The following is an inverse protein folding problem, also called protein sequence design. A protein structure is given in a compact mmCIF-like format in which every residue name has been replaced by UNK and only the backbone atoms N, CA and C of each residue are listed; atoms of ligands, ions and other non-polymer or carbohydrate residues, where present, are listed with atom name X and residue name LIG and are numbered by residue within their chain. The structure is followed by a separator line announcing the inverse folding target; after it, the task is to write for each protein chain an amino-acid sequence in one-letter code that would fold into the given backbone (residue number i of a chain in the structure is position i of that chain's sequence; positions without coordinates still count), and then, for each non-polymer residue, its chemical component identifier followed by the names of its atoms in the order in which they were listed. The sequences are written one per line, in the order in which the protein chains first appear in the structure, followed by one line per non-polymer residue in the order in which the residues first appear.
data_IF_309649394444
#
_entry.id   IF_309649394444
#
_cell.length_a   1.000
_cell.length_b   1.000
_cell.length_c   1.000
_cell.angle_alpha   90.00
_cell.angle_beta   90.00
_cell.angle_gamma   90.00
#
_symmetry.space_group_name_H-M   'P 1'
#
loop_
_entity.id
_entity.type
_entity.pdbx_description
1 polymer ?
#
# COMPACT_ATOMS: atom_id res chain seq x y z
N UNK A 1 27.50 -72.65 6.02
CA UNK A 1 26.98 -72.90 5.10
C UNK A 1 26.22 -71.46 4.82
N UNK A 2 26.20 -71.19 3.84
CA UNK A 2 26.00 -69.53 3.16
C UNK A 2 24.56 -69.53 3.04
N UNK A 3 23.94 -68.72 3.13
CA UNK A 3 22.38 -68.53 3.52
C UNK A 3 22.15 -67.67 2.09
N UNK A 4 21.79 -67.63 0.83
CA UNK A 4 21.56 -67.65 -0.16
C UNK A 4 19.75 -66.64 -0.17
N UNK A 5 19.94 -65.34 0.02
CA UNK A 5 18.72 -64.57 0.09
C UNK A 5 18.37 -64.15 -1.06
N UNK A 6 17.49 -64.67 -1.88
CA UNK A 6 16.74 -64.11 -2.86
C UNK A 6 15.81 -63.06 -2.63
N UNK A 7 16.14 -61.85 -3.07
CA UNK A 7 15.97 -60.70 -2.91
C UNK A 7 15.25 -60.15 -4.43
N UNK A 8 13.71 -60.29 -4.23
CA UNK A 8 12.73 -60.12 -5.56
C UNK A 8 13.30 -58.22 -6.16
N UNK A 9 13.44 -58.44 -7.47
CA UNK A 9 13.51 -57.05 -7.74
C UNK A 9 12.42 -55.95 -7.47
N UNK A 10 12.42 -54.95 -7.07
CA UNK A 10 11.48 -53.34 -7.26
C UNK A 10 10.77 -53.66 -8.45
N UNK A 11 9.08 -53.38 -8.00
CA UNK A 11 8.45 -53.68 -9.16
C UNK A 11 9.01 -51.94 -9.47
N UNK A 12 9.06 -51.59 -10.99
CA UNK A 12 8.65 -49.89 -11.55
C UNK A 12 7.57 -49.81 -11.72
N UNK A 13 6.76 -49.23 -11.03
CA UNK A 13 5.47 -48.82 -11.71
C UNK A 13 6.09 -47.49 -12.19
N UNK A 14 5.30 -47.41 -13.47
CA UNK A 14 5.73 -46.44 -14.40
C UNK A 14 4.88 -45.74 -14.18
N UNK A 15 5.08 -44.65 -13.47
CA UNK A 15 4.24 -43.37 -13.34
C UNK A 15 4.42 -42.93 -14.64
N UNK A 16 3.06 -43.21 -15.64
CA UNK A 16 3.33 -41.60 -16.91
C UNK A 16 2.55 -40.47 -16.64
N UNK A 17 3.64 -39.72 -16.35
CA UNK A 17 3.33 -38.49 -15.61
C UNK A 17 2.78 -37.85 -17.37
N UNK A 18 1.48 -37.27 -17.72
CA UNK A 18 0.96 -36.41 -18.52
C UNK A 18 1.36 -35.31 -18.38
N UNK A 19 2.53 -34.71 -18.99
CA UNK A 19 2.96 -33.24 -18.76
C UNK A 19 1.86 -32.83 -19.84
N UNK A 20 0.77 -32.31 -19.32
CA UNK A 20 -0.49 -31.36 -20.21
C UNK A 20 0.41 -30.24 -20.07
N UNK A 21 1.38 -30.14 -20.91
CA UNK A 21 1.59 -29.36 -22.27
C UNK A 21 0.41 -27.93 -22.93
N UNK A 22 -0.80 -27.79 -21.44
CA UNK A 22 -1.57 -26.61 -22.24
C UNK A 22 -0.51 -25.45 -22.76
N UNK A 23 -0.02 -25.25 -23.85
CA UNK A 23 0.64 -24.51 -24.51
C UNK A 23 -1.17 -23.41 -24.52
N UNK A 24 -1.15 -22.59 -23.88
CA UNK A 24 -2.43 -21.54 -23.68
C UNK A 24 -1.97 -20.64 -24.95
N UNK A 25 -2.78 -21.24 -26.13
CA UNK A 25 -2.69 -20.33 -27.15
C UNK A 25 -3.59 -19.21 -26.72
N UNK A 26 -2.90 -17.94 -26.35
CA UNK A 26 -3.28 -16.63 -25.64
C UNK A 26 -4.25 -16.23 -27.04
N UNK A 27 -5.85 -16.18 -27.05
CA UNK A 27 -6.10 -15.98 -28.13
C UNK A 27 -5.25 -14.73 -28.56
N UNK A 28 -4.97 -14.03 -30.02
CA UNK A 28 -4.31 -13.03 -30.20
C UNK A 28 -5.17 -12.35 -30.06
N UNK A 29 -5.19 -10.85 -29.13
CA UNK A 29 -5.51 -9.95 -28.76
C UNK A 29 -5.53 -8.94 -29.96
N UNK A 30 -6.27 -9.12 -30.84
CA UNK A 30 -5.85 -8.13 -31.79
C UNK A 30 -6.22 -6.72 -31.25
N UNK A 31 -5.90 -5.40 -31.28
CA UNK A 31 -5.55 -4.05 -30.51
C UNK A 31 -7.09 -3.32 -31.21
N UNK A 32 -7.81 -4.37 -31.94
CA UNK A 32 -9.19 -3.10 -32.25
C UNK A 32 -10.31 -3.71 -32.32
N UNK A 33 -10.05 -4.75 -30.70
CA UNK A 33 -11.72 -4.88 -30.40
C UNK A 33 -12.41 -3.91 -29.15
N UNK A 34 -13.59 -3.68 -28.93
CA UNK A 34 -14.40 -2.56 -28.30
C UNK A 34 -14.14 -3.29 -27.14
N UNK A 35 -14.32 -2.37 -26.26
CA UNK A 35 -14.11 -2.97 -24.04
C UNK A 35 -15.73 -4.16 -24.35
N UNK A 36 -16.60 -3.40 -24.78
CA UNK A 36 -18.19 -4.77 -24.88
C UNK A 36 -18.05 -5.77 -25.53
N UNK A 37 -17.40 -5.59 -26.25
CA UNK A 37 -17.30 -7.42 -26.32
C UNK A 37 -15.83 -8.26 -26.22
N UNK A 38 -15.27 -7.18 -24.80
CA UNK A 38 -14.95 -8.77 -23.94
C UNK A 38 -15.30 -8.83 -22.78
N UNK A 39 -16.19 -7.51 -22.36
CA UNK A 39 -16.85 -8.23 -21.28
C UNK A 39 -18.25 -8.94 -21.83
N UNK A 40 -18.74 -9.25 -22.95
CA UNK A 40 -19.66 -9.95 -23.52
C UNK A 40 -18.93 -11.45 -23.59
N UNK A 41 -17.88 -11.54 -23.62
CA UNK A 41 -16.87 -12.66 -23.90
C UNK A 41 -17.01 -13.39 -22.43
N UNK A 42 -16.76 -13.10 -21.22
CA UNK A 42 -16.93 -13.79 -19.95
C UNK A 42 -18.69 -14.15 -19.71
N UNK A 43 -19.00 -13.11 -19.85
CA UNK A 43 -20.61 -13.23 -19.30
C UNK A 43 -21.57 -14.66 -20.32
N UNK A 44 -20.61 -15.39 -20.90
CA UNK A 44 -21.71 -16.24 -22.13
C UNK A 44 -21.32 -17.50 -21.25
N UNK A 45 -20.98 -18.38 -20.77
CA UNK A 45 -20.41 -19.64 -19.92
C UNK A 45 -20.79 -19.51 -19.00
N UNK A 46 -22.05 -19.29 -18.34
CA UNK A 46 -22.56 -19.93 -16.93
C UNK A 46 -23.63 -21.12 -17.74
N UNK A 47 -22.99 -22.35 -17.71
CA UNK A 47 -24.47 -23.86 -18.10
C UNK A 47 -25.47 -23.47 -16.92
N UNK A 48 -26.55 -23.08 -17.34
CA UNK A 48 -27.69 -23.24 -16.20
C UNK A 48 -28.27 -24.53 -15.93
N UNK A 49 -27.47 -25.26 -15.48
CA UNK A 49 -27.90 -26.73 -14.97
C UNK A 49 -29.20 -26.44 -13.53
N UNK A 50 -29.78 -26.89 -13.64
CA UNK A 50 -30.89 -26.57 -12.72
C UNK A 50 -30.72 -27.95 -12.27
N UNK A 51 -29.54 -27.80 -11.13
CA UNK A 51 -29.96 -28.91 -10.12
C UNK A 51 -29.93 -28.83 -8.67
N UNK A 52 -31.30 -28.92 -8.12
CA UNK A 52 -30.88 -28.13 -6.83
C UNK A 52 -30.24 -29.39 -5.94
N UNK A 53 -29.19 -29.11 -5.14
CA UNK A 53 -28.49 -29.39 -3.74
C UNK A 53 -29.38 -28.92 -2.59
N UNK A 54 -29.88 -30.05 -2.02
CA UNK A 54 -30.77 -29.44 -0.48
C UNK A 54 -28.66 -30.17 -0.18
N UNK A 55 -27.94 -29.22 0.22
CA UNK A 55 -27.02 -29.90 0.76
C UNK A 55 -26.79 -29.17 2.27
N UNK A 56 -27.04 -30.00 2.92
CA UNK A 56 -26.71 -29.66 4.10
C UNK A 56 -25.96 -28.76 4.69
N UNK A 57 -25.51 -27.50 5.72
CA UNK A 57 -24.57 -26.48 5.81
C UNK A 57 -23.62 -27.30 6.97
N UNK A 58 -22.29 -27.85 6.24
CA UNK A 58 -21.35 -28.27 6.69
C UNK A 58 -20.54 -26.83 7.33
N UNK A 59 -20.05 -27.25 7.79
CA UNK A 59 -19.45 -25.79 8.73
C UNK A 59 -18.16 -25.71 8.50
N UNK A 60 -17.50 -25.02 7.23
CA UNK A 60 -16.39 -25.23 6.93
C UNK A 60 -15.26 -24.87 8.30
N UNK A 61 -15.10 -26.20 8.24
CA UNK A 61 -14.04 -26.75 9.47
C UNK A 61 -12.65 -26.81 7.74
N UNK A 62 -11.46 -26.04 8.16
CA UNK A 62 -10.66 -26.02 7.00
C UNK A 62 -10.07 -24.99 6.92
N UNK A 63 -10.19 -23.41 8.00
CA UNK A 63 -9.00 -22.42 8.11
C UNK A 63 -8.67 -22.53 9.44
N UNK A 64 -7.71 -23.83 9.91
CA UNK A 64 -7.04 -23.71 10.88
C UNK A 64 -5.86 -23.70 10.75
N UNK A 65 -4.96 -22.83 10.02
CA UNK A 65 -4.04 -22.19 10.00
C UNK A 65 -3.96 -21.15 9.71
N UNK A 66 -4.00 -19.83 10.39
CA UNK A 66 -2.79 -19.48 11.25
C UNK A 66 -3.41 -19.45 13.03
N UNK A 67 -3.37 -20.48 13.38
CA UNK A 67 -2.91 -20.28 15.23
C UNK A 67 -1.74 -19.88 15.33
N UNK A 68 -1.18 -18.60 15.34
CA UNK A 68 -0.46 -18.17 16.43
C UNK A 68 -1.26 -17.39 17.43
N UNK A 69 -1.95 -17.24 18.04
CA UNK A 69 -2.10 -16.95 19.29
C UNK A 69 -1.17 -17.33 20.20
N UNK A 70 -0.03 -16.49 20.09
CA UNK A 70 1.20 -16.81 21.10
C UNK A 70 0.80 -15.54 21.39
N UNK A 71 0.99 -15.44 22.84
CA UNK A 71 0.57 -14.05 23.91
C UNK A 71 1.63 -13.00 23.71
N UNK A 72 2.54 -13.10 22.53
CA UNK A 72 3.51 -12.23 22.00
C UNK A 72 3.26 -10.85 21.25
N UNK A 73 3.99 -10.09 21.14
CA UNK A 73 3.76 -8.92 19.89
C UNK A 73 4.03 -9.45 18.58
N UNK A 74 3.36 -9.63 17.70
CA UNK A 74 3.63 -10.02 16.03
C UNK A 74 5.25 -9.49 15.44
N UNK A 75 5.88 -10.35 15.93
CA UNK A 75 7.54 -9.21 14.69
C UNK A 75 7.13 -9.19 14.01
N UNK A 76 7.94 -8.21 12.93
CA UNK A 76 7.96 -8.03 11.86
C UNK A 76 8.90 -8.48 11.25
N UNK A 77 8.64 -9.84 10.10
CA UNK A 77 9.15 -10.97 9.61
C UNK A 77 10.71 -10.31 9.25
N UNK A 78 11.71 -11.03 9.70
CA UNK A 78 13.22 -10.63 9.10
C UNK A 78 13.89 -11.75 8.27
N UNK A 79 13.32 -11.33 7.07
CA UNK A 79 14.02 -12.22 6.08
C UNK A 79 14.07 -12.38 4.58
N UNK A 80 13.63 -11.64 4.07
CA UNK A 80 13.55 -11.48 2.32
C UNK A 80 13.09 -9.93 2.17
N UNK A 81 14.33 -9.52 1.71
CA UNK A 81 14.54 -8.02 0.78
C UNK A 81 13.59 -7.76 0.03
N UNK A 82 13.07 -8.62 -0.90
CA UNK A 82 12.51 -8.66 -1.83
C UNK A 82 10.94 -9.21 -2.18
N UNK A 83 10.22 -9.71 -1.09
CA UNK A 83 9.01 -10.22 -1.08
C UNK A 83 8.42 -9.17 -0.31
N UNK A 84 7.41 -8.65 -1.52
CA UNK A 84 6.25 -7.67 -0.98
C UNK A 84 5.97 -8.41 -0.12
N UNK A 85 5.60 -7.45 1.35
CA UNK A 85 4.03 -8.14 1.94
C UNK A 85 2.76 -8.18 1.77
N UNK A 86 2.44 -9.34 1.68
CA UNK A 86 0.96 -9.36 1.49
C UNK A 86 0.16 -9.19 2.76
N UNK A 87 -1.06 -8.21 2.82
CA UNK A 87 -1.33 -7.66 3.95
C UNK A 87 -2.63 -8.93 3.96
N UNK A 88 -2.88 -10.02 3.35
CA UNK A 88 -3.14 -11.02 3.67
C UNK A 88 -2.52 -11.57 4.96
N UNK A 89 -1.18 -11.71 5.11
CA UNK A 89 -0.40 -12.60 6.01
C UNK A 89 -0.94 -11.98 7.62
N UNK A 90 -1.16 -10.67 6.92
CA UNK A 90 -1.47 -9.79 8.32
C UNK A 90 -2.54 -10.35 9.48
N UNK A 91 -3.55 -11.40 8.42
CA UNK A 91 -4.63 -11.69 8.98
C UNK A 91 -6.01 -10.67 8.84
N UNK A 92 -5.90 -10.04 8.03
CA UNK A 92 -7.04 -8.63 8.32
C UNK A 92 -7.62 -9.27 6.86
N UNK A 93 -9.12 -8.89 7.34
CA UNK A 93 -9.63 -8.39 5.91
C UNK A 93 -9.50 -7.55 4.49
N UNK A 94 -9.68 -7.41 3.17
CA UNK A 94 -9.18 -6.77 2.31
C UNK A 94 -9.87 -5.42 2.67
N UNK A 95 -11.34 -5.30 2.53
CA UNK A 95 -12.01 -4.22 3.36
C UNK A 95 -11.55 -3.38 4.33
N UNK A 96 -11.15 -4.28 5.81
CA UNK A 96 -11.01 -3.57 6.77
C UNK A 96 -9.44 -3.03 6.77
N UNK A 97 -8.35 -3.46 5.87
CA UNK A 97 -6.83 -3.02 5.48
C UNK A 97 -7.21 -1.94 4.61
N UNK A 98 -7.93 -1.47 3.53
CA UNK A 98 -8.40 -0.28 2.58
C UNK A 98 -8.85 0.58 3.67
N UNK A 99 -10.10 0.47 4.56
CA UNK A 99 -9.86 1.26 5.59
C UNK A 99 -9.52 2.26 6.64
N UNK A 100 -7.99 1.10 7.01
CA UNK A 100 -7.17 1.56 7.43
C UNK A 100 -6.10 2.22 6.73
N UNK A 101 -5.43 1.94 5.65
CA UNK A 101 -4.80 2.46 4.77
C UNK A 101 -5.27 3.78 4.30
N UNK A 102 -6.57 4.24 4.11
CA UNK A 102 -7.20 5.16 3.43
C UNK A 102 -7.21 6.06 4.73
N UNK A 103 -7.62 5.66 6.49
CA UNK A 103 -7.39 6.53 7.75
C UNK A 103 -6.16 6.66 7.72
N UNK A 104 -4.83 5.87 7.64
CA UNK A 104 -3.70 6.51 7.67
C UNK A 104 -3.07 7.78 6.60
N UNK A 105 -3.29 7.38 5.33
CA UNK A 105 -3.53 8.48 4.40
C UNK A 105 -4.15 9.82 4.54
N UNK A 106 -5.08 10.02 5.16
CA UNK A 106 -5.84 10.68 6.00
C UNK A 106 -5.46 11.60 7.35
N UNK A 107 -4.55 10.92 7.98
CA UNK A 107 -3.73 11.57 8.94
C UNK A 107 -2.02 12.47 8.73
N UNK A 108 -1.80 11.53 7.90
CA UNK A 108 -0.11 11.81 6.95
C UNK A 108 -0.59 13.03 6.44
N UNK A 109 -1.58 13.12 5.48
CA UNK A 109 -2.34 14.92 4.96
C UNK A 109 -2.62 15.89 5.86
N UNK A 110 -2.81 15.21 7.10
CA UNK A 110 -3.19 16.00 8.09
C UNK A 110 -1.87 16.69 8.88
N UNK A 111 -1.01 15.87 9.26
CA UNK A 111 0.14 16.10 10.42
C UNK A 111 1.53 15.77 10.24
N UNK A 112 1.86 15.17 8.63
CA UNK A 112 2.84 15.33 8.35
C UNK A 112 3.02 16.50 6.94
N UNK A 113 4.56 16.49 6.61
CA UNK A 113 4.84 16.81 4.99
C UNK A 113 5.09 16.12 4.18
N UNK A 114 4.03 16.32 3.45
CA UNK A 114 3.96 15.30 2.12
C UNK A 114 4.80 15.22 1.05
N UNK A 115 5.66 16.88 1.19
CA UNK A 115 6.76 16.96 0.05
C UNK A 115 7.83 16.66 0.79
N UNK A 116 8.03 16.16 2.07
CA UNK A 116 9.80 15.64 2.46
C UNK A 116 9.40 13.67 2.66
N UNK A 117 10.96 13.47 2.24
CA UNK A 117 10.86 12.58 2.05
C UNK A 117 10.55 11.58 3.68
N UNK A 118 10.69 10.41 3.88
CA UNK A 118 9.92 9.20 5.22
C UNK A 118 11.15 9.85 6.32
N UNK A 119 12.40 9.96 5.28
CA UNK A 119 13.27 9.58 6.88
C UNK A 119 13.76 11.29 7.44
N UNK A 120 13.37 12.35 6.72
CA UNK A 120 13.22 13.70 7.17
C UNK A 120 12.08 14.10 8.02
N UNK A 121 11.10 13.64 7.21
CA UNK A 121 9.86 13.57 8.50
C UNK A 121 9.85 12.47 9.59
N UNK A 122 10.64 11.73 9.72
CA UNK A 122 10.89 10.73 10.59
C UNK A 122 12.12 11.76 11.88
N UNK A 123 12.93 12.35 11.55
CA UNK A 123 13.60 13.03 12.38
C UNK A 123 12.96 14.75 12.65
N UNK A 124 12.38 15.32 12.30
CA UNK A 124 11.75 16.47 12.30
C UNK A 124 10.28 16.55 12.99
N UNK A 125 9.65 14.99 12.91
CA UNK A 125 8.36 15.16 13.05
C UNK A 125 7.98 13.72 13.96
N UNK A 126 8.81 12.98 15.05
CA UNK A 126 8.47 12.35 15.76
C UNK A 126 7.19 12.16 16.74
N UNK A 127 7.29 13.06 17.56
CA UNK A 127 6.32 13.57 18.16
C UNK A 127 4.35 13.31 17.17
N UNK A 128 4.58 13.75 15.64
CA UNK A 128 3.40 13.65 14.94
C UNK A 128 2.97 12.30 14.47
N UNK A 129 4.37 11.85 14.10
CA UNK A 129 4.14 10.42 14.03
C UNK A 129 3.97 9.49 15.31
N UNK A 130 4.29 9.75 16.49
CA UNK A 130 3.58 8.74 17.77
C UNK A 130 2.24 9.10 17.61
N UNK A 131 1.88 10.55 17.48
CA UNK A 131 0.73 11.07 17.45
C UNK A 131 -0.46 10.34 16.63
N UNK A 132 -0.15 10.21 14.81
CA UNK A 132 -0.73 8.84 14.59
C UNK A 132 -0.90 7.98 14.87
N UNK A 133 0.53 7.19 15.25
CA UNK A 133 0.36 5.67 15.27
C UNK A 133 -0.97 5.69 17.02
N UNK A 134 -0.91 6.40 17.70
CA UNK A 134 -2.05 6.40 18.99
C UNK A 134 -2.95 6.70 18.37
N UNK A 135 -3.51 7.43 17.24
CA UNK A 135 -4.81 7.98 16.53
C UNK A 135 -5.33 6.28 15.59
N UNK A 136 -4.31 5.54 15.14
CA UNK A 136 -4.69 4.58 14.17
C UNK A 136 -5.04 3.31 15.60
N UNK A 137 -4.09 3.54 16.56
CA UNK A 137 -4.60 2.00 17.56
C UNK A 137 -5.86 2.51 18.22
N UNK A 138 -6.36 4.10 18.70
CA UNK A 138 -7.32 4.32 18.95
C UNK A 138 -8.69 3.83 18.64
N UNK A 139 -8.41 3.61 17.10
CA UNK A 139 -9.56 3.54 16.06
C UNK A 139 -9.31 2.11 15.65
N UNK A 140 -8.51 1.56 15.53
CA UNK A 140 -7.99 -0.50 14.93
C UNK A 140 -7.03 -0.56 16.11
N UNK A 141 -7.89 -1.30 17.25
CA UNK A 141 -7.55 -1.47 17.90
C UNK A 141 -6.50 -2.95 18.11
N UNK A 142 -6.69 -3.74 16.75
CA UNK A 142 -6.11 -5.27 16.03
C UNK A 142 -4.77 -4.59 15.69
N UNK A 143 -4.08 -3.27 15.65
CA UNK A 143 -2.91 -3.04 15.36
C UNK A 143 -2.00 -2.64 16.34
N UNK A 144 -2.75 -3.03 17.51
CA UNK A 144 -2.20 -3.22 19.09
C UNK A 144 -1.30 -4.87 19.08
N UNK A 145 -1.49 -5.66 18.39
CA UNK A 145 -1.14 -6.89 18.02
C UNK A 145 0.61 -6.55 17.68
N UNK A 146 0.79 -6.09 16.88
CA UNK A 146 1.86 -5.83 15.91
C UNK A 146 3.23 -4.52 16.82
N UNK A 147 4.44 -5.56 16.94
CA UNK A 147 5.14 -4.38 17.25
C UNK A 147 5.91 -3.20 17.02
N UNK A 148 5.58 -2.32 17.43
CA UNK A 148 5.91 -0.65 17.35
C UNK A 148 4.38 -0.12 15.72
N UNK A 149 3.69 -1.13 15.62
CA UNK A 149 2.31 -0.95 14.83
C UNK A 149 3.19 -0.63 13.47
N UNK A 150 4.06 -1.68 13.18
CA UNK A 150 5.05 -2.03 11.90
C UNK A 150 4.00 -1.54 10.99
N UNK A 151 2.86 -2.38 10.73
CA UNK A 151 1.81 -2.19 9.51
C UNK A 151 1.70 -0.60 9.22
N UNK A 152 1.14 0.22 10.44
CA UNK A 152 0.91 1.49 10.08
C UNK A 152 2.21 2.74 9.64
N UNK A 153 3.45 1.55 10.46
CA UNK A 153 4.68 2.22 9.45
C UNK A 153 5.10 2.76 8.25
N UNK A 154 4.96 1.36 7.48
CA UNK A 154 5.49 0.53 6.65
C UNK A 154 4.27 1.34 5.34
N UNK A 155 3.03 1.60 5.50
CA UNK A 155 1.62 2.59 5.14
C UNK A 155 2.15 3.88 4.78
N UNK A 156 2.87 4.45 6.55
CA UNK A 156 3.33 5.78 5.97
C UNK A 156 4.60 5.87 5.36
N UNK A 157 5.40 5.21 5.42
CA UNK A 157 6.91 5.28 4.48
C UNK A 157 6.30 4.82 3.11
N UNK A 158 5.57 3.85 2.98
CA UNK A 158 5.21 4.04 1.48
C UNK A 158 4.35 5.03 0.47
N UNK A 159 3.71 5.62 1.27
CA UNK A 159 2.79 7.00 0.86
C UNK A 159 3.84 8.47 0.80
N UNK A 160 4.66 8.97 2.30
CA UNK A 160 5.51 9.73 1.97
C UNK A 160 6.73 9.67 0.64
N UNK A 161 6.75 8.00 0.40
CA UNK A 161 7.93 7.69 -0.63
C UNK A 161 7.49 7.86 -2.21
N UNK A 162 6.20 7.62 -2.11
CA UNK A 162 5.49 7.64 -3.52
C UNK A 162 5.49 9.17 -4.02
N UNK A 163 4.42 10.00 -2.53
CA UNK A 163 4.09 11.12 -2.62
C UNK A 163 5.11 12.21 -3.09
N UNK A 164 6.48 12.68 -2.05
CA UNK A 164 7.89 12.96 -2.49
C UNK A 164 8.36 12.77 -3.75
N UNK A 165 8.08 11.52 -4.62
CA UNK A 165 8.48 11.04 -5.92
C UNK A 165 7.83 11.93 -6.98
N UNK A 166 6.42 11.98 -6.46
CA UNK A 166 5.96 12.69 -8.05
C UNK A 166 5.79 14.45 -7.48
N UNK A 167 6.31 14.97 -6.45
CA UNK A 167 6.68 16.17 -6.21
C UNK A 167 7.87 16.54 -7.55
N UNK A 168 8.74 15.92 -7.01
CA UNK A 168 9.93 15.99 -7.66
C UNK A 168 10.29 15.60 -9.02
N UNK A 169 9.32 14.63 -9.78
CA UNK A 169 8.91 14.64 -11.11
C UNK A 169 8.72 15.88 -12.11
N UNK A 170 7.41 16.66 -11.05
CA UNK A 170 6.39 17.47 -11.66
C UNK A 170 7.55 19.18 -11.51
N UNK A 171 8.67 19.36 -10.80
CA UNK A 171 9.33 20.11 -10.54
C UNK A 171 10.16 20.47 -11.84
N UNK A 172 10.74 18.86 -12.58
CA UNK A 172 11.66 18.60 -13.13
C UNK A 172 10.75 19.23 -14.51
N UNK A 173 9.66 18.85 -15.17
CA UNK A 173 9.42 19.01 -16.28
C UNK A 173 8.48 20.46 -16.74
N UNK A 174 8.13 20.97 -15.49
CA UNK A 174 7.89 22.70 -15.55
C UNK A 174 9.32 23.45 -15.69
N UNK A 175 10.54 22.97 -16.10
CA UNK A 175 11.59 24.30 -15.85
C UNK A 175 12.23 24.04 -17.29
N UNK A 176 11.76 23.00 -18.15
CA UNK A 176 12.85 22.50 -19.80
C UNK A 176 11.98 23.31 -20.55
N UNK A 177 10.79 23.78 -20.81
CA UNK A 177 10.43 24.43 -21.39
C UNK A 177 10.58 26.24 -21.37
N UNK A 178 11.36 26.45 -21.03
CA UNK A 178 11.76 28.01 -21.54
C UNK A 178 13.52 27.78 -21.63
N UNK A 179 13.64 27.50 -22.87
CA UNK A 179 14.74 28.40 -23.57
C UNK A 179 14.49 27.55 -25.07
N UNK A 180 14.06 28.08 -26.02
CA UNK A 180 13.78 27.84 -27.32
C UNK A 180 12.34 28.48 -28.18
N UNK A 181 12.22 29.52 -28.12
CA UNK A 181 11.28 30.21 -28.77
C UNK A 181 11.71 31.87 -29.19
N UNK A 182 12.50 32.32 -29.51
CA UNK A 182 12.96 33.56 -30.85
C UNK A 182 12.16 33.12 -32.09
N UNK A 183 10.98 33.58 -32.30
CA UNK A 183 10.30 34.03 -33.93
C UNK A 183 10.79 35.72 -33.80
N UNK A 184 11.58 35.01 -35.06
CA UNK A 184 12.30 36.33 -35.94
C UNK A 184 10.90 36.56 -36.32
N UNK A 185 9.90 37.24 -36.38
CA UNK A 185 8.62 37.39 -37.46
C UNK A 185 8.03 38.65 -37.10
N UNK A 186 8.17 39.95 -37.39
CA UNK A 186 7.86 40.93 -37.15
C UNK A 186 6.01 40.34 -37.64
N UNK A 187 4.87 41.38 -36.78
CA UNK A 187 3.80 41.49 -37.76
C UNK A 187 3.35 42.69 -36.90
N UNK A 188 2.42 44.28 -37.29
CA UNK A 188 2.10 45.19 -36.65
C UNK A 188 0.55 45.41 -36.50
N UNK A 189 0.72 45.99 -35.73
CA UNK A 189 -0.82 46.87 -35.21
C UNK A 189 -1.82 46.65 -34.69
N UNK A 190 -1.58 46.42 -33.23
CA UNK A 190 -3.08 47.82 -33.10
C UNK A 190 -4.58 47.71 -33.02
N UNK A 191 -4.91 47.50 -31.79
CA UNK A 191 -6.20 48.54 -31.51
C UNK A 191 -7.61 47.41 -29.89
N UNK A 192 -6.98 48.09 -29.26
CA UNK A 192 -8.47 48.81 -28.61
C UNK A 192 -9.59 47.64 -28.03
N UNK A 193 -9.41 47.31 -26.68
CA UNK A 193 -10.84 46.92 -26.26
C UNK A 193 -11.06 47.04 -24.74
N UNK A 194 -10.99 48.28 -23.60
CA UNK A 194 -11.99 48.08 -22.65
C UNK A 194 -11.77 47.43 -21.61
N UNK A 195 -11.82 48.28 -20.16
CA UNK A 195 -11.95 48.34 -19.15
C UNK A 195 -13.00 47.27 -18.98
N UNK A 196 -13.10 47.13 -17.73
CA UNK A 196 -14.12 47.03 -16.42
C UNK A 196 -13.56 46.72 -15.23
N UNK A 197 -13.41 47.31 -14.06
CA UNK A 197 -13.20 46.97 -12.65
C UNK A 197 -13.98 45.86 -12.08
N UNK A 198 -13.24 45.31 -10.90
CA UNK A 198 -14.41 45.50 -9.85
C UNK A 198 -13.49 44.07 -9.06
N UNK A 199 -13.19 44.44 -7.79
CA UNK A 199 -13.95 43.65 -6.19
C UNK A 199 -12.95 43.20 -5.77
N UNK A 200 -13.28 43.50 -4.42
CA UNK A 200 -12.70 42.74 -3.37
C UNK A 200 -11.18 42.24 -2.71
N UNK A 201 -10.72 42.89 -2.42
CA UNK A 201 -9.52 42.68 -0.85
C UNK A 201 -10.62 42.30 0.42
N UNK A 202 -10.31 40.61 0.28
CA UNK A 202 -10.71 39.62 1.80
C UNK A 202 -9.82 40.11 2.56
N UNK A 203 -9.42 40.99 3.75
CA UNK A 203 -8.41 40.67 4.46
C UNK A 203 -8.46 39.09 5.58
N UNK A 204 -7.89 38.20 5.41
CA UNK A 204 -8.16 37.19 6.35
C UNK A 204 -7.78 37.39 7.67
N UNK A 205 -8.25 37.39 8.46
CA UNK A 205 -7.47 37.52 9.90
C UNK A 205 -6.90 36.21 10.31
N UNK A 206 -5.34 36.22 10.47
CA UNK A 206 -4.13 35.61 10.89
C UNK A 206 -4.41 35.41 12.48
N UNK A 207 -5.79 34.47 12.70
CA UNK A 207 -5.71 33.58 14.42
C UNK A 207 -4.16 32.82 14.17
N UNK A 208 -3.79 34.07 15.57
CA UNK A 208 -2.36 33.80 16.35
C UNK A 208 -2.54 32.58 16.97
N UNK A 209 -2.82 30.88 16.61
CA UNK A 209 -2.71 29.84 17.51
C UNK A 209 -1.11 29.90 18.10
N UNK A 210 -1.82 30.35 19.16
CA UNK A 210 -0.53 30.36 21.07
C UNK A 210 -0.48 29.04 21.31
N UNK A 211 0.33 28.12 20.15
CA UNK A 211 0.73 27.05 21.13
C UNK A 211 1.91 26.70 22.13
N UNK A 212 1.31 27.17 23.13
CA UNK A 212 1.59 26.88 24.73
C UNK A 212 2.01 25.70 24.98
N UNK A 213 3.53 25.29 24.41
CA UNK A 213 4.22 23.58 25.05
C UNK A 213 4.70 23.89 26.18
N UNK A 214 4.26 23.39 27.18
CA UNK A 214 4.50 23.22 28.38
C UNK A 214 5.64 22.50 28.25
N UNK A 215 7.06 22.61 28.44
CA UNK A 215 8.12 21.52 28.37
C UNK A 215 7.92 21.00 29.96
N UNK A 216 7.11 20.00 30.13
CA UNK A 216 7.81 19.02 32.01
C UNK A 216 8.85 18.27 31.64
N UNK A 217 9.69 19.25 31.73
CA UNK A 217 11.51 18.29 32.09
C UNK A 217 11.37 17.52 33.03
N UNK A 218 11.06 16.04 33.42
CA UNK A 218 11.13 15.32 34.62
C UNK A 218 12.41 14.95 33.87
N UNK A 219 13.85 15.20 34.46
CA UNK A 219 14.65 14.72 34.93
C UNK A 219 14.60 13.39 35.67
N UNK A 220 15.19 12.62 35.41
CA UNK A 220 15.76 11.32 36.21
C UNK A 220 17.14 11.10 35.38
N UNK A 221 18.23 11.28 36.48
CA UNK A 221 19.30 10.67 35.99
C UNK A 221 19.54 9.49 36.34
N UNK A 222 20.01 8.52 35.77
CA UNK A 222 20.48 7.34 36.21
C UNK A 222 22.14 7.47 36.00
N UNK A 223 22.42 7.84 37.04
CA UNK A 223 23.98 7.05 37.33
C UNK A 223 24.59 5.90 37.06
N UNK A 224 25.73 5.96 36.05
CA UNK A 224 26.22 4.46 35.89
C UNK A 224 27.03 4.40 36.76
N UNK A 225 27.30 3.04 37.63
CA UNK A 225 28.30 2.97 38.51
C UNK A 225 29.01 1.89 37.40
N UNK A 226 30.24 1.96 36.98
CA UNK A 226 30.85 0.28 36.55
C UNK A 226 31.40 -0.08 37.84
N UNK A 227 31.66 -1.24 37.27
CA UNK A 227 32.68 -2.00 38.33
C UNK A 227 33.96 -1.95 37.94
#
# INVERSE_FOLDING_TARGET
MPCNVNIPPPAITHCTAFLLTTTLRLPAISMHMSWDMVIASFATTIPMDKSTPTAILQPHKGSEQIHLVMKGKIVKPKGSITREYHWEDVGLEEDELESIKQFVKYLIRKYLDTRVSWVKNKSKQKASIEKIQKKVLDSFPILGQYIDCWPVLDVMKTYLKYTSETFCKTCKTGSSASSNAAPGGACPFDSGGSLSDDNASGVSPRTKVQFNEKHEYIGQGGSWVKP
#
